data_IF_191052900003
#
_entry.id   IF_191052900003
#
_cell.length_a   1.000
_cell.length_b   1.000
_cell.length_c   1.000
_cell.angle_alpha   90.00
_cell.angle_beta   90.00
_cell.angle_gamma   90.00
#
_symmetry.space_group_name_H-M   'P 1'
#
loop_
_entity.id
_entity.type
_entity.pdbx_description
1 polymer ?
#
# COMPACT_ATOMS: atom_id res chain seq x y z
N UNK A 1 -23.81 -66.64 66.57
CA UNK A 1 -24.34 -65.25 66.53
C UNK A 1 -23.23 -64.50 65.34
N UNK A 2 -24.64 -63.63 64.63
CA UNK A 2 -24.33 -62.12 63.66
C UNK A 2 -23.36 -62.96 63.12
N UNK A 3 -24.28 -63.12 61.55
CA UNK A 3 -24.59 -62.18 60.71
C UNK A 3 -24.13 -61.16 60.45
N UNK A 4 -24.02 -60.51 58.39
CA UNK A 4 -24.62 -60.04 58.00
C UNK A 4 -24.33 -60.07 56.38
N UNK A 5 -25.20 -60.45 55.79
CA UNK A 5 -25.40 -59.88 54.31
C UNK A 5 -25.00 -58.79 53.51
N UNK A 6 -24.37 -58.59 52.28
CA UNK A 6 -25.04 -57.26 51.52
C UNK A 6 -24.41 -58.09 49.87
N UNK A 7 -25.60 -58.87 48.90
CA UNK A 7 -25.84 -58.26 48.07
C UNK A 7 -25.49 -57.45 47.27
N UNK A 8 -25.36 -57.99 46.34
CA UNK A 8 -25.58 -57.88 44.27
C UNK A 8 -25.75 -56.28 44.02
N UNK A 9 -25.05 -55.28 43.03
CA UNK A 9 -25.68 -54.87 42.23
C UNK A 9 -24.85 -54.24 40.77
N UNK A 10 -24.85 -55.24 40.14
CA UNK A 10 -24.67 -54.84 38.44
C UNK A 10 -25.86 -53.67 38.20
N UNK A 11 -24.95 -52.72 37.70
CA UNK A 11 -25.55 -51.82 36.94
C UNK A 11 -24.84 -51.36 35.35
N UNK A 12 -25.27 -51.92 34.51
CA UNK A 12 -24.39 -51.67 33.39
C UNK A 12 -25.05 -50.22 32.69
N UNK A 13 -24.37 -49.11 32.19
CA UNK A 13 -24.45 -47.92 31.78
C UNK A 13 -23.88 -47.57 30.50
N UNK A 14 -24.43 -47.77 29.31
CA UNK A 14 -23.83 -47.65 28.05
C UNK A 14 -24.28 -45.97 27.95
N UNK A 15 -23.56 -45.50 27.86
CA UNK A 15 -23.53 -43.95 27.61
C UNK A 15 -23.12 -43.38 26.68
N UNK A 16 -23.64 -44.03 25.75
CA UNK A 16 -22.82 -43.08 24.28
C UNK A 16 -23.47 -41.68 24.08
N UNK A 17 -22.81 -40.85 24.63
CA UNK A 17 -22.59 -39.48 24.87
C UNK A 17 -22.21 -39.09 23.55
N UNK A 18 -22.33 -38.78 22.30
CA UNK A 18 -21.92 -38.10 21.31
C UNK A 18 -22.30 -36.51 21.58
N UNK A 19 -21.32 -36.10 21.86
CA UNK A 19 -20.95 -34.95 21.56
C UNK A 19 -20.81 -34.59 20.41
N UNK A 20 -21.70 -34.18 19.60
CA UNK A 20 -21.55 -33.24 18.84
C UNK A 20 -21.34 -31.87 18.57
N UNK A 21 -20.09 -31.79 18.72
CA UNK A 21 -18.99 -30.47 18.79
C UNK A 21 -19.81 -30.03 17.44
N UNK A 22 -20.77 -29.69 17.36
CA UNK A 22 -20.85 -28.03 16.30
C UNK A 22 -19.59 -27.46 16.37
N UNK A 23 -18.43 -27.74 15.68
CA UNK A 23 -17.47 -26.37 15.29
C UNK A 23 -18.72 -25.08 14.10
N UNK A 24 -18.61 -24.57 15.18
CA UNK A 24 -19.01 -23.09 14.85
C UNK A 24 -18.31 -22.96 13.91
N UNK A 25 -18.21 -23.13 12.26
CA UNK A 25 -17.72 -22.63 11.45
C UNK A 25 -17.93 -21.14 11.11
N UNK A 26 -17.43 -20.15 11.85
CA UNK A 26 -17.38 -18.82 11.21
C UNK A 26 -17.18 -18.86 9.99
N UNK A 27 -18.38 -19.13 9.18
CA UNK A 27 -17.76 -18.54 7.60
C UNK A 27 -17.04 -17.33 7.98
N UNK A 28 -15.49 -16.95 6.79
CA UNK A 28 -15.05 -15.91 6.87
C UNK A 28 -16.09 -14.83 6.37
N UNK A 29 -16.08 -13.74 7.55
CA UNK A 29 -16.59 -12.43 7.10
C UNK A 29 -15.79 -12.01 6.04
N UNK A 30 -16.05 -12.38 4.49
CA UNK A 30 -15.50 -11.64 3.67
C UNK A 30 -15.74 -10.30 3.71
N UNK A 31 -14.44 -9.54 4.28
CA UNK A 31 -14.08 -8.27 4.60
C UNK A 31 -14.04 -7.40 3.23
N UNK A 32 -15.44 -6.59 3.23
CA UNK A 32 -15.52 -5.24 3.57
C UNK A 32 -14.27 -4.21 3.61
N UNK A 33 -14.77 -3.87 2.54
CA UNK A 33 -13.63 -2.50 1.59
C UNK A 33 -13.42 -2.00 3.00
N UNK A 34 -11.51 -1.62 3.44
CA UNK A 34 -11.07 -1.26 3.96
C UNK A 34 -10.85 -0.14 3.77
N UNK A 35 -10.83 1.42 4.88
CA UNK A 35 -10.04 2.83 4.65
C UNK A 35 -8.57 2.34 4.90
N UNK A 36 -7.82 3.13 3.93
CA UNK A 36 -5.94 2.65 3.91
C UNK A 36 -5.63 4.04 4.08
N UNK A 37 -4.99 4.01 4.86
CA UNK A 37 -3.86 4.85 4.94
C UNK A 37 -1.84 4.93 4.90
N UNK A 38 -1.80 5.37 3.71
CA UNK A 38 -0.28 4.70 3.36
C UNK A 38 1.01 5.87 3.76
N UNK A 39 1.47 5.78 4.65
CA UNK A 39 2.53 7.14 5.08
C UNK A 39 3.70 6.53 4.21
N UNK A 40 4.22 7.86 3.59
CA UNK A 40 5.52 8.12 3.00
C UNK A 40 6.09 8.45 3.67
N UNK A 41 7.21 7.77 3.98
CA UNK A 41 8.78 8.20 4.98
C UNK A 41 9.77 8.48 3.94
N UNK A 42 10.14 9.14 3.76
CA UNK A 42 11.55 9.57 2.85
C UNK A 42 11.31 8.98 1.33
N UNK A 43 10.30 9.28 0.71
CA UNK A 43 9.94 8.82 -0.53
C UNK A 43 10.82 9.65 -1.33
N UNK A 44 11.99 9.02 -2.61
CA UNK A 44 12.67 10.03 -3.89
C UNK A 44 12.37 9.68 -4.95
N UNK A 45 12.33 11.11 -5.75
CA UNK A 45 12.05 11.13 -7.04
C UNK A 45 13.10 11.41 -7.39
N UNK A 46 13.83 10.10 -8.12
CA UNK A 46 15.06 10.86 -9.16
C UNK A 46 14.94 10.54 -10.65
N UNK A 47 15.06 11.77 -11.17
CA UNK A 47 15.24 12.24 -12.49
C UNK A 47 16.52 11.36 -13.50
N UNK A 48 16.38 10.57 -13.58
CA UNK A 48 17.31 9.29 -13.90
C UNK A 48 18.68 10.30 -14.96
N UNK A 49 17.59 10.65 -15.86
CA UNK A 49 18.32 11.45 -17.36
C UNK A 49 19.35 12.45 -16.98
N UNK A 50 18.91 13.53 -15.77
CA UNK A 50 19.06 14.54 -14.89
C UNK A 50 20.18 14.31 -13.75
N UNK A 51 20.12 13.34 -13.56
CA UNK A 51 20.96 13.11 -12.22
C UNK A 51 20.65 13.71 -11.02
N UNK A 52 19.13 14.25 -10.96
CA UNK A 52 18.79 14.90 -9.65
C UNK A 52 17.37 14.45 -9.37
N UNK A 53 17.69 14.15 -7.33
CA UNK A 53 17.06 13.69 -6.32
C UNK A 53 15.86 15.01 -6.27
N UNK A 54 14.77 14.49 -5.94
CA UNK A 54 13.79 15.58 -5.35
C UNK A 54 13.62 14.39 -4.28
N UNK A 55 13.68 14.67 -2.90
CA UNK A 55 12.99 14.06 -1.53
C UNK A 55 11.98 14.52 -0.71
N UNK A 56 10.67 14.08 -0.58
CA UNK A 56 9.48 14.28 0.33
C UNK A 56 9.66 13.83 1.44
N UNK A 57 9.77 14.28 2.64
CA UNK A 57 10.02 13.89 3.95
C UNK A 57 8.48 13.63 4.50
N UNK A 58 7.52 13.70 3.21
CA UNK A 58 6.20 13.42 3.53
C UNK A 58 5.11 12.95 2.45
N UNK A 59 4.57 12.03 2.25
CA UNK A 59 4.17 11.30 0.47
C UNK A 59 3.38 10.24 1.01
N UNK A 60 1.92 10.66 1.43
CA UNK A 60 0.93 9.81 1.74
C UNK A 60 -0.37 9.43 0.98
N UNK A 61 -0.52 8.47 0.49
CA UNK A 61 -1.68 7.98 -0.05
C UNK A 61 -2.74 7.72 0.79
N UNK A 62 -4.15 8.51 0.87
CA UNK A 62 -5.11 7.50 1.65
C UNK A 62 -6.04 7.43 0.58
N UNK A 63 -7.11 6.27 1.14
CA UNK A 63 -8.74 6.20 0.33
C UNK A 63 -8.76 4.72 0.47
N UNK A 64 -9.13 3.89 -0.44
CA UNK A 64 -10.33 2.28 0.16
C UNK A 64 -9.33 1.36 -0.56
N UNK A 65 -9.63 -0.12 -0.02
CA UNK A 65 -9.15 -1.02 -0.30
C UNK A 65 -9.71 -1.95 -0.46
N UNK A 66 -10.28 -2.98 -1.47
CA UNK A 66 -11.38 -4.44 -1.23
C UNK A 66 -10.29 -5.51 -1.17
N UNK A 67 -9.94 -6.16 -0.25
CA UNK A 67 -9.78 -7.63 0.13
C UNK A 67 -10.31 -8.46 -1.34
N UNK A 68 -11.45 -8.53 -1.15
CA UNK A 68 -12.16 -9.50 -1.77
C UNK A 68 -11.81 -9.72 -3.73
N UNK A 69 -11.17 -8.37 -3.71
CA UNK A 69 -10.98 -7.83 -5.41
C UNK A 69 -9.17 -7.60 -5.80
N UNK A 70 -8.50 -7.30 -4.08
CA UNK A 70 -7.12 -6.95 -4.41
C UNK A 70 -7.00 -5.79 -5.13
N UNK A 71 -7.39 -4.95 -5.02
CA UNK A 71 -8.18 -3.49 -6.05
C UNK A 71 -8.35 -2.71 -4.35
N UNK A 72 -7.61 -1.68 -4.83
CA UNK A 72 -7.85 -0.38 -3.80
C UNK A 72 -8.11 1.54 -4.83
N UNK A 73 -8.65 2.13 -4.40
CA UNK A 73 -8.52 3.11 -5.18
C UNK A 73 -7.72 4.59 -3.60
N UNK A 74 -7.06 5.25 -4.35
CA UNK A 74 -5.96 5.99 -3.19
C UNK A 74 -6.56 7.73 -4.29
N UNK A 75 -7.32 8.63 -3.37
CA UNK A 75 -8.03 9.61 -3.90
C UNK A 75 -7.64 10.66 -2.83
N UNK A 76 -7.19 10.64 -1.81
CA UNK A 76 -6.55 11.57 -0.55
C UNK A 76 -4.64 11.57 -0.63
N UNK A 77 -4.54 12.29 -1.56
CA UNK A 77 -2.96 12.26 -1.88
C UNK A 77 -1.86 13.60 -1.27
N UNK A 78 -1.04 13.65 -0.29
CA UNK A 78 -0.51 14.29 0.23
C UNK A 78 0.84 14.32 -0.22
N UNK A 79 1.54 15.86 -0.89
CA UNK A 79 2.94 15.76 -0.57
C UNK A 79 3.57 17.03 -0.02
N UNK A 80 4.69 16.88 1.12
CA UNK A 80 4.82 18.11 1.71
C UNK A 80 6.26 18.20 2.03
N UNK A 81 6.95 18.93 1.81
CA UNK A 81 8.28 19.37 2.33
C UNK A 81 9.40 18.80 1.24
N UNK A 82 9.00 18.71 0.08
CA UNK A 82 9.87 18.14 -1.07
C UNK A 82 11.09 19.32 -1.29
N UNK A 83 12.39 18.65 -1.45
CA UNK A 83 13.02 19.56 -1.51
C UNK A 83 14.36 18.69 -2.55
N UNK A 84 14.84 19.74 -3.71
CA UNK A 84 15.59 19.08 -4.56
C UNK A 84 17.43 19.58 -4.43
N UNK A 85 18.63 19.49 -4.13
CA UNK A 85 19.60 20.02 -3.95
C UNK A 85 19.98 21.02 -5.12
N UNK A 86 19.64 21.31 -6.09
CA UNK A 86 19.85 22.14 -7.15
C UNK A 86 18.82 22.96 -7.21
N UNK A 87 17.59 22.44 -7.12
CA UNK A 87 16.53 23.60 -7.40
C UNK A 87 15.93 24.20 -6.01
N UNK A 88 16.20 23.56 -4.95
CA UNK A 88 15.75 24.06 -3.81
C UNK A 88 14.62 23.07 -3.56
N UNK A 89 13.40 24.44 -2.90
CA UNK A 89 12.06 23.92 -2.39
C UNK A 89 11.40 24.04 -3.80
N UNK A 90 10.92 22.74 -3.71
CA UNK A 90 9.93 22.04 -4.33
C UNK A 90 8.59 21.96 -4.30
N UNK A 91 7.73 21.63 -4.93
CA UNK A 91 6.30 21.42 -5.19
C UNK A 91 6.24 20.26 -5.95
N UNK A 92 5.43 19.08 -5.10
CA UNK A 92 4.57 18.04 -5.73
C UNK A 92 3.18 17.92 -5.16
N UNK A 93 2.46 18.12 -6.40
CA UNK A 93 1.07 18.12 -6.22
C UNK A 93 0.15 16.75 -6.79
N UNK A 94 0.84 15.63 -5.86
CA UNK A 94 -0.59 14.70 -6.77
C UNK A 94 -1.55 15.25 -7.19
N UNK A 95 -2.40 14.23 -8.45
CA UNK A 95 -3.63 14.69 -8.85
C UNK A 95 -4.34 13.35 -9.33
N UNK A 96 -5.82 13.47 -9.30
CA UNK A 96 -6.36 12.46 -9.88
C UNK A 96 -6.45 11.44 -9.09
N UNK A 97 -6.90 10.12 -9.40
CA UNK A 97 -7.16 8.96 -8.24
C UNK A 97 -6.43 7.78 -9.06
N UNK A 98 -5.29 7.49 -8.27
CA UNK A 98 -4.41 6.29 -7.83
C UNK A 98 -4.94 4.92 -8.00
N UNK A 99 -4.33 3.86 -8.13
CA UNK A 99 -5.04 2.22 -7.92
C UNK A 99 -3.74 1.48 -7.46
N UNK A 100 -4.14 1.12 -6.16
CA UNK A 100 -3.70 0.32 -5.64
C UNK A 100 -3.83 -1.28 -5.58
N UNK A 101 -3.19 -2.40 -6.38
CA UNK A 101 -3.46 -3.67 -6.56
C UNK A 101 -2.36 -4.06 -5.83
N UNK A 102 -2.79 -6.11 -5.31
CA UNK A 102 -2.22 -6.81 -5.10
C UNK A 102 -2.31 -8.08 -5.07
N UNK A 103 -1.82 -8.60 -4.90
CA UNK A 103 -2.36 -10.53 -4.72
C UNK A 103 -1.10 -11.48 -3.89
N UNK A 104 -2.02 -12.33 -3.51
CA UNK A 104 -1.62 -13.37 -2.90
C UNK A 104 0.10 -13.99 -2.57
N UNK A 105 0.75 -13.56 -3.68
CA UNK A 105 2.20 -13.77 -3.61
C UNK A 105 2.74 -12.19 -3.12
N UNK A 106 1.98 -11.27 -2.59
CA UNK A 106 2.77 -10.49 -1.79
C UNK A 106 3.07 -9.54 -3.09
N UNK A 107 3.35 -9.56 -4.51
CA UNK A 107 3.13 -8.59 -5.77
C UNK A 107 2.41 -7.47 -5.28
N UNK A 108 2.39 -6.24 -5.71
CA UNK A 108 2.03 -5.14 -5.70
C UNK A 108 2.00 -3.76 -6.91
N UNK A 109 1.18 -3.26 -6.79
CA UNK A 109 1.33 -2.02 -8.07
C UNK A 109 0.56 -0.97 -7.73
N UNK A 110 1.04 0.22 -7.47
CA UNK A 110 0.33 1.47 -7.65
C UNK A 110 0.57 2.00 -8.98
N UNK A 111 -0.65 2.02 -9.52
CA UNK A 111 -1.13 2.59 -10.64
C UNK A 111 -1.76 4.19 -11.23
N UNK A 112 -1.83 4.70 -12.57
CA UNK A 112 -1.99 5.99 -12.79
C UNK A 112 -1.94 6.94 -11.92
N UNK A 113 -0.60 6.77 -11.52
CA UNK A 113 0.35 8.01 -10.90
C UNK A 113 0.41 9.14 -11.68
N UNK A 114 -0.24 10.00 -11.44
CA UNK A 114 0.03 11.53 -11.61
C UNK A 114 0.12 12.58 -10.52
N UNK A 115 0.90 13.35 -11.30
CA UNK A 115 1.41 14.24 -10.16
C UNK A 115 2.05 15.91 -10.77
N UNK A 116 1.79 16.85 -10.69
CA UNK A 116 2.86 18.47 -11.17
C UNK A 116 3.80 18.27 -10.25
N UNK A 117 4.85 18.77 -10.77
CA UNK A 117 5.93 18.91 -10.12
C UNK A 117 6.43 20.46 -10.04
N UNK A 118 6.65 21.30 -9.04
CA UNK A 118 7.19 22.50 -9.29
C UNK A 118 8.66 23.14 -9.06
N UNK A 119 9.58 23.02 -9.37
CA UNK A 119 10.72 23.06 -8.96
C UNK A 119 11.84 24.57 -9.59
N UNK A 120 11.88 25.66 -8.77
CA UNK A 120 12.77 26.53 -9.26
C UNK A 120 12.55 27.32 -10.70
N UNK A 121 10.75 27.24 -10.57
CA UNK A 121 9.60 28.27 -11.86
C UNK A 121 10.04 27.27 -13.00
N UNK A 122 10.32 25.47 -13.12
CA UNK A 122 10.73 24.24 -13.78
C UNK A 122 8.71 24.32 -13.43
N UNK A 123 7.73 23.59 -14.19
CA UNK A 123 6.81 22.89 -14.36
C UNK A 123 6.75 21.71 -15.14
N UNK A 124 6.52 20.64 -14.26
CA UNK A 124 6.05 19.10 -15.13
C UNK A 124 5.32 18.38 -14.81
N UNK A 125 4.66 17.44 -15.62
CA UNK A 125 3.41 16.71 -14.68
C UNK A 125 4.54 15.37 -15.21
N UNK A 126 4.15 14.35 -13.73
CA UNK A 126 4.86 12.98 -14.59
C UNK A 126 3.38 11.79 -14.11
N UNK A 127 3.50 10.65 -14.65
CA UNK A 127 2.73 9.95 -15.09
C UNK A 127 2.97 8.72 -15.20
N UNK A 128 2.89 7.13 -14.57
CA UNK A 128 2.95 6.41 -14.81
C UNK A 128 2.35 4.99 -13.89
N UNK A 129 3.01 4.48 -13.02
CA UNK A 129 3.16 3.14 -12.27
C UNK A 129 4.52 3.16 -11.23
N UNK A 130 4.40 2.45 -10.50
CA UNK A 130 5.32 1.48 -9.42
C UNK A 130 4.75 0.24 -9.10
N UNK A 131 5.92 -1.09 -9.40
CA UNK A 131 5.64 -2.33 -9.15
C UNK A 131 6.63 -2.43 -7.85
N UNK A 132 6.14 -3.43 -6.85
CA UNK A 132 6.88 -3.52 -5.36
C UNK A 132 6.43 -5.01 -4.87
N UNK A 133 6.58 -5.00 -3.58
CA UNK A 133 5.91 -5.88 -2.79
C UNK A 133 5.19 -5.08 -1.42
N UNK A 134 4.02 -6.20 -1.31
CA UNK A 134 3.28 -5.65 0.20
C UNK A 134 3.34 -6.68 0.89
N UNK A 135 3.69 -6.70 2.08
CA UNK A 135 3.92 -7.17 3.07
C UNK A 135 2.37 -7.37 4.21
N UNK A 136 1.84 -8.07 4.07
CA UNK A 136 0.46 -8.04 5.08
C UNK A 136 1.07 -8.10 6.64
N UNK A 137 1.93 -8.47 6.66
CA UNK A 137 2.62 -8.54 8.31
C UNK A 137 3.00 -7.04 8.73
N UNK A 138 3.63 -6.22 8.04
CA UNK A 138 4.09 -5.24 8.55
C UNK A 138 3.32 -4.13 7.82
N UNK A 139 2.06 -4.17 6.87
CA UNK A 139 1.27 -3.52 6.19
C UNK A 139 1.88 -2.82 5.53
N UNK A 140 3.63 -3.16 4.89
CA UNK A 140 3.81 -2.18 4.18
C UNK A 140 4.34 -2.37 2.27
N UNK A 141 4.25 -1.57 1.57
CA UNK A 141 4.35 -1.66 0.39
C UNK A 141 5.81 -0.53 0.27
N UNK A 142 6.92 -1.96 -0.05
CA UNK A 142 8.16 -1.42 -0.99
C UNK A 142 8.40 -1.29 -2.09
N UNK A 143 9.21 -0.64 -2.43
CA UNK A 143 9.17 -0.27 -4.17
C UNK A 143 10.40 -1.09 -5.06
N UNK A 144 9.83 -1.60 -5.77
CA UNK A 144 11.23 -2.39 -6.62
C UNK A 144 11.53 -1.80 -7.78
N UNK A 145 10.16 -1.55 -8.61
CA UNK A 145 10.38 -0.84 -10.15
C UNK A 145 9.68 0.50 -10.23
N UNK A 146 10.03 1.06 -10.61
CA UNK A 146 9.23 2.42 -11.33
C UNK A 146 9.30 2.69 -12.79
N UNK A 147 8.21 3.10 -13.14
CA UNK A 147 7.83 2.99 -14.42
C UNK A 147 7.11 4.91 -15.17
N UNK A 148 7.50 5.76 -13.75
CA UNK A 148 6.92 6.76 -14.13
C UNK A 148 7.68 7.62 -15.24
N UNK A 149 7.15 8.54 -15.31
CA UNK A 149 8.00 9.41 -16.57
C UNK A 149 7.27 11.08 -16.42
N UNK A 150 8.29 11.60 -17.27
CA UNK A 150 7.76 12.89 -17.55
C UNK A 150 7.05 12.82 -18.58
N UNK A 151 5.43 13.69 -18.25
CA UNK A 151 4.57 13.25 -19.06
C UNK A 151 4.16 14.21 -20.23
N UNK A 152 4.53 15.49 -19.81
CA UNK A 152 4.39 16.71 -20.31
C UNK A 152 5.84 17.39 -21.18
N UNK A 153 5.83 18.50 -22.14
CA UNK A 153 6.64 19.24 -22.63
C UNK A 153 6.92 20.01 -20.90
N UNK A 154 8.18 20.21 -20.22
CA UNK A 154 8.23 20.87 -18.96
C UNK A 154 8.40 22.54 -19.51
N UNK A 155 7.70 23.43 -18.82
CA UNK A 155 7.45 24.64 -19.34
C UNK A 155 7.96 25.43 -18.26
N UNK A 156 8.98 26.39 -18.59
CA UNK A 156 9.59 27.47 -17.37
C UNK A 156 11.16 27.33 -17.63
N UNK A 157 11.94 28.99 -17.94
CA UNK A 157 13.02 29.44 -18.54
C UNK A 157 14.33 28.20 -17.75
N UNK A 158 13.77 28.04 -16.62
CA UNK A 158 15.03 26.89 -15.83
C UNK A 158 15.15 25.63 -15.78
N UNK A 159 13.76 24.79 -16.87
CA UNK A 159 13.82 23.74 -17.68
C UNK A 159 15.09 23.11 -18.01
N UNK A 160 15.44 23.37 -19.10
CA UNK A 160 16.70 23.19 -19.94
C UNK A 160 18.02 23.08 -19.21
N UNK A 161 17.87 24.34 -18.14
CA UNK A 161 19.23 24.31 -17.13
C UNK A 161 19.00 23.20 -16.38
N UNK A 162 18.09 22.73 -16.10
CA UNK A 162 17.79 21.85 -14.86
C UNK A 162 18.15 20.34 -15.85
N UNK A 163 17.94 20.39 -17.34
CA UNK A 163 18.08 19.19 -17.93
C UNK A 163 16.92 18.35 -17.70
N UNK A 164 15.64 19.11 -17.29
CA UNK A 164 14.24 18.46 -17.51
C UNK A 164 13.52 18.26 -18.58
N UNK A 165 13.27 17.22 -19.18
CA UNK A 165 12.40 16.96 -20.24
C UNK A 165 11.38 16.26 -20.70
N UNK A 166 10.17 16.06 -21.83
CA UNK A 166 9.28 15.07 -21.65
C UNK A 166 9.98 13.93 -21.94
N UNK A 167 9.74 12.81 -21.47
CA UNK A 167 10.11 11.14 -21.30
C UNK A 167 10.95 10.90 -20.61
N UNK A 168 11.75 11.66 -19.93
CA UNK A 168 12.52 10.90 -18.78
C UNK A 168 11.53 10.03 -17.70
N UNK A 169 12.78 9.26 -17.54
CA UNK A 169 12.59 8.63 -16.56
C UNK A 169 12.53 8.97 -15.10
N UNK A 170 11.33 8.76 -14.08
CA UNK A 170 11.06 8.71 -12.69
C UNK A 170 11.60 7.52 -11.91
N UNK A 171 12.54 7.68 -11.30
CA UNK A 171 12.78 6.60 -10.05
C UNK A 171 11.89 7.11 -8.85
N UNK A 172 11.57 5.87 -8.25
CA UNK A 172 10.17 6.28 -7.10
C UNK A 172 11.52 4.77 -5.97
N UNK A 173 12.09 5.70 -5.07
CA UNK A 173 12.54 4.79 -4.06
C UNK A 173 11.72 5.21 -2.54
N UNK A 174 11.74 4.26 -1.65
CA UNK A 174 11.43 4.51 -0.58
C UNK A 174 9.89 3.01 -0.64
N UNK A 175 8.83 3.27 0.71
CA UNK A 175 8.43 2.35 1.22
C UNK A 175 6.87 3.14 1.93
N UNK A 176 5.82 2.46 1.90
CA UNK A 176 4.41 3.30 2.14
C UNK A 176 4.20 2.09 3.64
N UNK A 177 3.92 2.58 4.65
CA UNK A 177 2.95 2.13 5.59
C UNK A 177 1.94 2.41 5.59
N UNK A 178 0.89 1.52 5.44
CA UNK A 178 -0.43 1.19 6.06
C UNK A 178 -0.87 1.24 7.28
N UNK A 179 -1.18 2.70 7.49
CA UNK A 179 -1.67 2.91 9.32
C UNK A 179 -3.47 2.58 9.60
N UNK A 180 -3.84 2.63 8.65
CA UNK A 180 -5.72 2.47 8.08
C UNK A 180 -5.60 0.89 8.70
N UNK A 181 -7.04 0.73 7.67
CA UNK A 181 -7.45 -0.42 8.08
C UNK A 181 -6.86 -1.87 7.76
N UNK A 182 -6.29 -2.56 8.19
CA UNK A 182 -5.55 -3.98 7.55
C UNK A 182 -5.95 -4.63 6.45
N UNK A 183 -5.03 -4.76 5.57
CA UNK A 183 -5.26 -5.13 4.19
C UNK A 183 -4.97 -6.66 4.32
N UNK A 184 -5.82 -7.42 3.37
CA UNK A 184 -5.74 -8.65 3.08
C UNK A 184 -5.99 -8.90 2.02
N UNK A 185 -4.51 -9.66 1.18
CA UNK A 185 -4.34 -9.84 -0.01
C UNK A 185 -5.13 -11.18 -0.33
N UNK A 186 -5.99 -11.41 -1.66
CA UNK A 186 -6.60 -12.36 -2.22
C UNK A 186 -5.76 -13.64 -2.59
#
# INVERSE_FOLDING_TARGET
MNSIIKKTLVAAGTGVGALATVAAMSSPASAATVDVYFEGNGIDFTAVQAGQTLSCPQFDLGGTYDDVTGSGVLDDLTASGCTNPIAGSTSVVPNGTWEFEGDSSGAATISEITATVTAAGCVFDVAGSVNGTFNEGSQTFEVGTSAVQISNTPSGFLCPILGVAQGQDIEIDGSWTNTGGTIILP
#
